data_IF_963096272785
#
_entry.id   IF_963096272785
#
_cell.length_a   1.000
_cell.length_b   1.000
_cell.length_c   1.000
_cell.angle_alpha   90.00
_cell.angle_beta   90.00
_cell.angle_gamma   90.00
#
_symmetry.space_group_name_H-M   'P 1'
#
loop_
_entity.id
_entity.type
_entity.pdbx_description
1 polymer ?
#
# COMPACT_ATOMS: atom_id res chain seq x y z
N UNK A 1 25.38 15.03 2.06
CA UNK A 1 24.32 14.66 3.27
C UNK A 1 23.25 14.30 2.75
N UNK A 2 22.65 13.27 2.83
CA UNK A 2 20.60 13.16 2.60
C UNK A 2 20.25 13.94 3.28
N UNK A 3 19.09 15.32 3.26
CA UNK A 3 18.23 15.92 3.86
C UNK A 3 17.09 16.56 3.11
N UNK A 4 16.32 17.22 4.15
CA UNK A 4 15.10 17.90 3.11
C UNK A 4 15.55 19.10 2.62
N UNK A 5 15.30 19.81 1.61
CA UNK A 5 15.78 20.90 1.03
C UNK A 5 14.53 21.58 0.86
N UNK A 6 13.18 21.58 1.07
CA UNK A 6 11.99 22.47 0.88
C UNK A 6 11.02 21.99 2.05
N UNK A 7 9.85 22.61 1.98
CA UNK A 7 8.84 22.65 2.75
C UNK A 7 7.98 21.43 2.78
N UNK A 8 7.59 20.94 1.72
CA UNK A 8 7.08 19.26 1.29
C UNK A 8 7.96 18.28 1.75
N UNK A 9 9.98 18.29 1.61
CA UNK A 9 10.33 17.46 2.02
C UNK A 9 10.44 17.32 3.76
N UNK A 10 10.25 18.50 4.64
CA UNK A 10 10.42 18.72 5.35
C UNK A 10 9.51 18.21 6.28
N UNK A 11 8.13 18.46 6.27
CA UNK A 11 6.82 17.69 6.39
C UNK A 11 6.95 16.48 6.38
N UNK A 12 7.38 15.92 4.58
CA UNK A 12 7.52 14.41 4.92
C UNK A 12 8.22 13.61 5.40
N UNK A 13 9.78 14.25 5.65
CA UNK A 13 10.66 13.64 6.74
C UNK A 13 10.46 13.42 7.90
N UNK A 14 9.85 15.22 8.32
CA UNK A 14 9.53 14.81 9.74
C UNK A 14 8.85 13.57 10.05
N UNK A 15 7.61 13.89 9.36
CA UNK A 15 6.15 12.97 9.74
C UNK A 15 6.90 11.64 9.98
N UNK A 16 7.88 10.99 8.91
CA UNK A 16 8.50 9.39 8.45
C UNK A 16 9.19 9.11 9.90
N UNK A 17 10.28 9.86 10.60
CA UNK A 17 10.89 10.00 11.34
C UNK A 17 10.23 9.69 12.54
N UNK A 18 9.05 10.74 12.98
CA UNK A 18 8.19 10.58 14.07
C UNK A 18 6.91 9.59 14.06
N UNK A 19 6.94 9.01 13.11
CA UNK A 19 6.37 7.62 13.21
C UNK A 19 6.10 7.01 14.77
N UNK A 20 7.27 6.69 15.22
CA UNK A 20 7.45 6.00 16.82
C UNK A 20 6.95 7.04 17.90
N UNK A 21 6.87 8.47 17.92
CA UNK A 21 6.51 9.93 18.74
C UNK A 21 5.15 9.27 18.58
N UNK A 22 4.57 9.73 17.47
CA UNK A 22 2.93 9.77 17.18
C UNK A 22 2.64 8.13 17.78
N UNK A 23 3.33 7.13 17.48
CA UNK A 23 2.49 5.73 17.92
C UNK A 23 2.68 5.94 19.44
N UNK A 24 3.52 6.19 20.68
CA UNK A 24 3.82 6.55 21.27
C UNK A 24 2.46 6.98 22.12
N UNK A 25 2.04 8.71 21.31
CA UNK A 25 0.69 8.99 21.94
C UNK A 25 -0.59 8.49 21.19
N UNK A 26 -0.84 7.26 20.38
CA UNK A 26 -1.82 7.15 19.81
C UNK A 26 -2.47 7.66 18.50
N UNK A 27 -1.66 8.68 17.88
CA UNK A 27 -1.76 9.74 16.92
C UNK A 27 -1.87 8.83 15.36
N UNK A 28 -1.09 8.20 15.26
CA UNK A 28 -1.00 7.26 13.58
C UNK A 28 -2.42 7.75 13.11
N UNK A 29 -3.07 7.11 13.47
CA UNK A 29 -5.06 7.07 12.90
C UNK A 29 -5.18 8.32 12.09
N UNK A 30 -4.75 9.73 12.95
CA UNK A 30 -4.99 11.00 12.65
C UNK A 30 -4.21 11.39 11.96
N UNK A 31 -2.74 11.69 12.15
CA UNK A 31 -1.81 11.68 11.42
C UNK A 31 -1.70 11.60 9.86
N UNK A 32 -1.84 10.69 9.18
CA UNK A 32 -1.89 9.97 8.35
C UNK A 32 -3.01 10.78 7.25
N UNK A 33 -4.35 11.17 7.69
CA UNK A 33 -5.05 11.60 7.28
C UNK A 33 -4.78 13.14 6.98
N UNK A 34 -4.45 13.96 8.36
CA UNK A 34 -3.96 15.52 8.03
C UNK A 34 -2.97 15.67 7.11
N UNK A 35 -1.99 14.73 7.03
CA UNK A 35 -1.07 15.09 6.23
C UNK A 35 -1.40 14.80 4.75
N UNK A 36 -1.74 13.63 4.55
CA UNK A 36 -2.80 13.49 2.65
C UNK A 36 -3.14 14.73 2.55
N UNK A 37 -4.25 15.47 3.30
CA UNK A 37 -4.80 16.50 3.16
C UNK A 37 -3.80 17.74 2.83
N UNK A 38 -3.09 18.06 3.77
CA UNK A 38 -2.41 19.19 3.97
C UNK A 38 -1.69 19.23 2.61
N UNK A 39 -0.97 17.96 1.98
CA UNK A 39 0.23 17.75 1.04
C UNK A 39 -0.48 17.84 -0.26
N UNK A 40 -1.58 17.11 -0.31
CA UNK A 40 -2.82 17.15 -1.28
C UNK A 40 -3.35 18.33 -1.60
N UNK A 41 -3.96 19.49 -0.49
CA UNK A 41 -3.70 20.69 -0.76
C UNK A 41 -2.69 21.81 -1.38
N UNK A 42 -1.87 21.54 -0.54
CA UNK A 42 -0.14 22.09 -1.12
C UNK A 42 -0.01 21.98 -2.54
N UNK A 43 -0.09 20.60 -3.39
CA UNK A 43 -0.27 20.65 -4.47
C UNK A 43 -1.09 21.06 -5.50
N UNK A 44 -2.43 21.06 -4.90
CA UNK A 44 -3.77 21.88 -5.61
C UNK A 44 -3.52 22.81 -5.35
N UNK A 45 -2.89 23.94 -4.29
CA UNK A 45 -1.96 25.39 -4.27
C UNK A 45 -1.20 25.78 -5.16
N UNK A 46 -0.02 24.58 -5.20
CA UNK A 46 0.74 24.54 -6.00
C UNK A 46 0.65 24.96 -7.90
N UNK A 47 -0.04 23.77 -8.17
CA UNK A 47 -0.98 23.82 -9.49
C UNK A 47 -1.46 25.43 -9.85
N UNK A 48 -2.13 26.10 -8.66
CA UNK A 48 -3.22 26.68 -9.34
C UNK A 48 -2.68 28.18 -9.28
N UNK A 49 -1.48 28.58 -8.10
CA UNK A 49 -0.65 29.41 -8.39
C UNK A 49 0.64 29.41 -8.88
N UNK A 50 0.80 28.45 -10.03
CA UNK A 50 1.94 28.65 -10.62
C UNK A 50 3.01 29.10 -10.26
N UNK A 51 3.90 29.69 -11.46
CA UNK A 51 4.69 30.76 -10.87
C UNK A 51 4.51 32.01 -9.68
N UNK A 52 3.72 31.89 -9.57
CA UNK A 52 3.38 32.86 -7.88
C UNK A 52 3.64 32.52 -6.88
N UNK A 53 3.66 30.68 -6.11
CA UNK A 53 3.87 30.20 -5.11
C UNK A 53 6.12 30.07 -5.55
N UNK A 54 6.29 30.08 -4.12
CA UNK A 54 7.78 30.10 -4.09
C UNK A 54 8.29 29.32 -4.87
N UNK A 55 9.46 29.60 -5.43
CA UNK A 55 10.22 28.45 -6.64
C UNK A 55 10.38 26.92 -5.94
N UNK A 56 10.69 27.08 -4.42
CA UNK A 56 10.57 25.15 -4.17
C UNK A 56 9.65 24.71 -3.69
N UNK A 57 8.68 24.91 -4.12
CA UNK A 57 7.38 24.87 -3.71
C UNK A 57 6.60 24.51 -5.54
N UNK A 58 7.35 25.23 -6.37
CA UNK A 58 6.56 24.56 -7.63
C UNK A 58 6.34 23.82 -8.45
N UNK A 59 4.94 23.35 -8.67
CA UNK A 59 4.42 22.00 -9.33
C UNK A 59 5.84 21.38 -10.20
N UNK A 60 6.27 20.56 -10.50
CA UNK A 60 7.20 19.95 -10.82
C UNK A 60 6.55 19.51 -12.72
N UNK A 61 5.94 19.46 -12.61
CA UNK A 61 5.36 19.45 -14.01
C UNK A 61 3.21 19.37 -14.37
N UNK A 62 2.68 18.71 -15.37
CA UNK A 62 1.65 18.73 -15.36
C UNK A 62 0.82 17.01 -14.06
N UNK A 63 0.10 17.10 -13.77
CA UNK A 63 -0.66 15.82 -13.12
C UNK A 63 -0.44 14.55 -14.12
N UNK A 64 0.06 13.44 -14.18
CA UNK A 64 0.51 11.89 -14.80
C UNK A 64 -1.06 11.75 -14.86
N UNK A 65 -1.33 10.81 -16.09
CA UNK A 65 -2.89 10.03 -16.44
C UNK A 65 -2.95 9.29 -15.51
N UNK A 66 -2.15 8.68 -14.72
CA UNK A 66 -2.21 7.50 -13.56
C UNK A 66 -3.36 7.95 -12.63
N UNK A 67 -2.70 9.76 -12.06
CA UNK A 67 -3.09 10.04 -11.38
C UNK A 67 -4.32 11.15 -11.26
N UNK A 68 -4.55 11.27 -12.43
CA UNK A 68 -5.91 11.22 -12.86
C UNK A 68 -6.91 9.94 -12.46
N UNK A 69 -6.45 9.16 -12.97
CA UNK A 69 -7.26 7.66 -12.57
C UNK A 69 -7.14 7.61 -11.45
N UNK A 70 -6.33 7.47 -10.49
CA UNK A 70 -6.33 7.70 -9.19
C UNK A 70 -7.80 8.39 -8.39
N UNK A 71 -7.88 9.81 -8.68
CA UNK A 71 -8.60 10.88 -8.45
C UNK A 71 -10.02 10.45 -8.94
N UNK A 72 -10.07 10.31 -9.90
CA UNK A 72 -11.45 10.17 -10.39
C UNK A 72 -11.90 9.17 -9.88
N UNK A 73 -11.22 7.99 -9.55
CA UNK A 73 -11.61 6.46 -8.86
C UNK A 73 -12.34 6.74 -7.69
N UNK A 74 -11.24 7.44 -6.97
CA UNK A 74 -11.40 7.93 -5.65
C UNK A 74 -12.97 8.86 -5.33
N UNK A 75 -12.99 9.65 -5.96
CA UNK A 75 -14.17 10.45 -5.99
C UNK A 75 -15.15 9.73 -6.56
N UNK A 76 -15.46 8.52 -7.46
CA UNK A 76 -16.70 7.76 -8.26
C UNK A 76 -16.92 6.80 -6.65
N UNK A 77 -15.72 6.40 -6.21
CA UNK A 77 -16.06 5.35 -4.90
C UNK A 77 -16.45 6.62 -3.60
N UNK A 78 -16.45 7.69 -4.00
CA UNK A 78 -17.28 9.06 -2.76
C UNK A 78 -18.85 8.68 -3.35
N UNK A 79 -18.86 8.76 -4.59
CA UNK A 79 -20.19 9.15 -5.29
C UNK A 79 -21.40 7.96 -4.68
N UNK A 80 -20.44 6.39 -5.22
CA UNK A 80 -21.16 5.01 -5.13
C UNK A 80 -21.55 4.70 -3.39
N UNK A 81 -20.96 5.35 -2.46
CA UNK A 81 -20.94 5.57 -1.56
C UNK A 81 -21.85 6.35 -0.77
N UNK A 82 -22.74 7.66 -1.71
CA UNK A 82 -23.70 8.16 -1.35
C UNK A 82 -24.97 7.62 -1.89
N UNK A 83 -25.22 7.29 -2.99
CA UNK A 83 -25.59 6.73 -4.14
C UNK A 83 -26.10 5.15 -2.95
N UNK A 84 -25.25 4.25 -2.67
CA UNK A 84 -25.63 3.72 -1.56
C UNK A 84 -26.31 4.13 -0.17
N UNK A 85 -26.03 5.13 -0.04
CA UNK A 85 -26.73 5.46 1.08
C UNK A 85 -28.30 5.81 1.13
N UNK A 86 -28.37 6.70 -0.40
CA UNK A 86 -29.73 7.20 -0.55
C UNK A 86 -30.62 5.76 -0.71
N UNK A 87 -30.04 4.75 -1.13
CA UNK A 87 -31.07 3.21 -1.53
C UNK A 87 -30.86 2.70 -0.44
N UNK A 88 -30.14 2.62 0.70
CA UNK A 88 -30.77 2.43 1.69
C UNK A 88 -31.28 3.08 2.73
N UNK A 89 -31.55 4.20 2.55
CA UNK A 89 -32.16 5.31 3.44
C UNK A 89 -31.74 5.37 4.72
N UNK A 90 -30.35 5.40 4.77
CA UNK A 90 -29.05 5.23 6.07
C UNK A 90 -29.10 6.77 6.46
N UNK A 91 -30.00 7.99 6.27
CA UNK A 91 -29.59 8.86 6.78
C UNK A 91 -28.62 9.76 6.60
N UNK A 92 -28.87 11.09 6.67
CA UNK A 92 -28.10 12.29 6.48
C UNK A 92 -26.53 12.38 7.66
N UNK A 93 -26.88 11.65 8.58
CA UNK A 93 -25.74 11.75 9.85
C UNK A 93 -24.95 10.90 9.51
N UNK A 94 -25.20 9.53 9.04
CA UNK A 94 -24.66 8.11 8.36
C UNK A 94 -24.10 8.40 7.07
N UNK A 95 -24.31 9.33 6.20
CA UNK A 95 -23.74 10.12 5.23
C UNK A 95 -22.95 10.84 5.66
N UNK A 96 -22.81 11.89 5.99
CA UNK A 96 -21.66 12.55 6.71
C UNK A 96 -20.72 11.56 7.06
N UNK A 97 -21.06 10.63 8.52
CA UNK A 97 -20.08 9.77 9.13
C UNK A 97 -19.47 9.09 7.96
N UNK A 98 -19.78 8.69 6.86
CA UNK A 98 -19.09 7.66 6.16
C UNK A 98 -18.18 8.36 4.61
N UNK A 99 -19.14 9.82 4.99
CA UNK A 99 -17.55 10.30 3.78
C UNK A 99 -16.58 10.98 4.62
N UNK A 100 -16.63 11.41 5.74
CA UNK A 100 -15.64 11.77 6.64
C UNK A 100 -14.56 10.42 6.93
N UNK A 101 -15.45 8.78 6.93
CA UNK A 101 -14.20 7.79 6.55
C UNK A 101 -13.94 8.17 5.43
N UNK A 102 -14.33 8.09 4.45
CA UNK A 102 -13.76 8.08 2.90
C UNK A 102 -13.05 9.34 2.72
N UNK A 103 -12.90 10.32 3.82
CA UNK A 103 -11.56 11.38 3.81
C UNK A 103 -10.46 11.41 4.66
N UNK A 104 -10.98 9.88 4.96
CA UNK A 104 -9.81 9.36 5.88
C UNK A 104 -9.00 7.66 5.81
N UNK A 105 -9.99 7.45 4.97
CA UNK A 105 -8.81 6.00 3.94
C UNK A 105 -8.98 6.40 2.53
N UNK A 106 -9.86 5.55 1.58
CA UNK A 106 -10.14 5.92 0.32
C UNK A 106 -9.15 7.45 -0.55
N UNK A 107 -9.83 8.53 0.14
CA UNK A 107 -9.10 9.97 -0.41
C UNK A 107 -7.76 9.69 -0.13
N UNK A 108 -6.86 9.44 0.58
CA UNK A 108 -5.71 9.03 1.02
C UNK A 108 -5.19 8.48 -0.45
N UNK A 109 -5.54 7.53 -1.23
CA UNK A 109 -5.37 6.70 -2.29
C UNK A 109 -4.80 8.04 -3.20
N UNK A 110 -5.94 8.50 -3.22
CA UNK A 110 -5.95 9.91 -4.52
C UNK A 110 -4.52 11.25 -4.02
N UNK A 111 -5.08 11.75 -2.79
CA UNK A 111 -4.20 12.53 -2.52
C UNK A 111 -2.38 12.58 -2.44
N UNK A 112 -1.89 11.20 -1.40
CA UNK A 112 -0.70 11.66 -1.86
C UNK A 112 0.23 10.68 -3.12
N UNK A 113 -0.86 10.10 -4.10
CA UNK A 113 0.13 10.33 -5.86
C UNK A 113 0.21 11.48 -6.32
N UNK A 114 -1.01 12.31 -5.94
CA UNK A 114 -1.32 13.27 -6.30
C UNK A 114 -0.18 14.23 -5.84
N UNK A 115 0.23 14.40 -4.56
CA UNK A 115 1.07 15.22 -3.97
C UNK A 115 2.73 14.63 -4.08
N UNK A 116 2.96 13.21 -4.52
CA UNK A 116 4.27 13.15 -5.25
C UNK A 116 4.27 13.19 -6.69
N UNK A 117 3.66 12.88 -7.14
CA UNK A 117 4.10 13.53 -8.99
C UNK A 117 3.37 15.19 -9.04
N UNK A 118 3.23 15.94 -8.21
CA UNK A 118 3.32 17.22 -7.69
C UNK A 118 4.13 18.58 -7.99
N UNK A 119 4.43 18.09 -6.14
CA UNK A 119 5.44 18.99 -5.30
C UNK A 119 6.84 18.05 -5.14
N UNK A 120 7.72 19.34 -5.70
CA UNK A 120 9.05 18.75 -5.38
C UNK A 120 9.89 17.88 -4.35
N UNK A 121 9.06 16.89 -4.06
CA UNK A 121 9.96 16.16 -3.26
C UNK A 121 10.71 14.64 -3.88
N UNK A 122 11.97 14.56 -3.70
CA UNK A 122 13.07 13.60 -4.15
C UNK A 122 12.78 12.21 -3.35
N UNK A 123 13.28 11.47 -4.57
CA UNK A 123 12.98 9.94 -4.26
C UNK A 123 13.81 9.13 -2.79
N UNK A 124 15.07 9.99 -3.09
CA UNK A 124 15.80 9.36 -2.29
C UNK A 124 15.68 10.19 -0.46
N UNK A 125 14.75 11.34 -0.63
CA UNK A 125 13.92 11.89 0.71
C UNK A 125 13.31 10.66 1.45
N UNK A 126 12.32 10.23 0.58
CA UNK A 126 11.72 9.46 1.31
C UNK A 126 12.12 7.98 1.34
N UNK A 127 13.52 7.30 0.71
CA UNK A 127 14.02 6.39 0.91
C UNK A 127 14.66 6.45 2.67
N UNK A 128 15.64 7.61 2.20
CA UNK A 128 16.66 7.70 3.74
C UNK A 128 15.77 8.10 4.89
N UNK A 129 14.23 8.82 4.78
CA UNK A 129 13.42 8.93 6.19
C UNK A 129 12.75 7.33 6.40
N UNK A 130 12.76 6.24 5.45
CA UNK A 130 12.39 5.55 5.95
C UNK A 130 13.54 4.44 6.41
N UNK A 131 14.88 4.22 6.00
CA UNK A 131 15.97 3.99 6.40
C UNK A 131 16.24 4.32 8.02
N UNK A 132 15.83 5.72 8.38
CA UNK A 132 15.62 6.37 9.31
C UNK A 132 14.65 5.89 10.67
N UNK A 133 13.33 5.58 10.17
CA UNK A 133 12.25 5.56 10.40
C UNK A 133 12.76 3.72 11.44
N UNK A 134 13.29 2.83 10.43
CA UNK A 134 14.03 1.92 10.28
C UNK A 134 14.66 1.54 11.70
N UNK A 135 15.80 2.69 12.08
CA UNK A 135 16.67 2.48 12.86
C UNK A 135 16.17 3.17 14.56
N UNK A 136 14.90 3.58 14.42
CA UNK A 136 14.16 3.72 15.43
C UNK A 136 13.59 2.37 15.69
N UNK A 137 12.74 1.49 14.66
CA UNK A 137 12.21 0.44 14.87
C UNK A 137 13.10 -0.53 16.23
N UNK A 138 14.90 -0.30 15.25
CA UNK A 138 15.65 -2.09 15.73
C UNK A 138 16.06 -1.09 17.49
N UNK A 139 16.57 0.38 17.38
CA UNK A 139 16.31 0.54 19.00
C UNK A 139 15.27 0.11 19.50
N UNK A 140 14.22 0.00 19.84
CA UNK A 140 12.82 -0.16 20.33
C UNK A 140 12.60 -1.94 20.22
N UNK A 141 13.12 -2.58 19.38
CA UNK A 141 12.86 -3.72 19.22
C UNK A 141 13.69 -4.82 20.81
N UNK A 142 14.81 -4.60 21.15
CA UNK A 142 15.24 -5.51 22.13
C UNK A 142 14.06 -4.97 23.11
N UNK A 143 13.58 -3.92 23.85
CA UNK A 143 12.31 -3.66 24.78
C UNK A 143 10.91 -4.36 24.34
N UNK A 144 10.23 -4.64 22.96
CA UNK A 144 9.74 -4.82 22.47
C UNK A 144 9.11 -6.38 22.44
N UNK A 145 10.89 -7.33 21.94
CA UNK A 145 10.84 -8.58 22.00
C UNK A 145 11.28 -9.18 23.76
N UNK A 146 11.67 -8.47 24.40
CA UNK A 146 11.84 -9.19 25.84
C UNK A 146 10.52 -8.56 26.77
N UNK A 147 9.79 -7.59 26.63
CA UNK A 147 8.25 -7.37 26.97
C UNK A 147 7.53 -8.80 27.75
N UNK A 148 7.30 -9.76 26.99
CA UNK A 148 6.27 -10.89 27.26
C UNK A 148 7.26 -11.14 28.22
N UNK A 149 8.74 -11.80 28.31
CA UNK A 149 9.50 -12.84 29.27
C UNK A 149 9.64 -11.76 30.69
N UNK A 150 9.63 -10.80 30.51
CA UNK A 150 9.44 -9.53 32.02
C UNK A 150 8.46 -9.17 32.21
N UNK A 151 7.29 -9.92 31.94
CA UNK A 151 5.67 -9.66 32.28
C UNK A 151 5.32 -8.15 32.22
N UNK A 152 5.85 -7.13 31.08
CA UNK A 152 5.68 -6.04 30.47
C UNK A 152 4.31 -6.46 30.16
N UNK A 153 3.02 -5.40 30.45
CA UNK A 153 1.47 -5.11 29.58
C UNK A 153 1.61 -5.58 28.05
N UNK A 154 0.60 -6.29 27.31
CA UNK A 154 0.41 -6.62 25.95
C UNK A 154 0.13 -5.11 25.58
N UNK A 155 -1.14 -4.45 26.26
CA UNK A 155 -1.53 -2.71 25.92
C UNK A 155 -0.82 -2.15 27.24
N UNK A 156 -0.34 -1.07 26.78
CA UNK A 156 -0.25 -0.17 27.63
C UNK A 156 -1.52 0.60 27.97
N UNK A 157 -1.93 1.50 26.76
CA UNK A 157 -3.15 2.51 26.73
C UNK A 157 -4.01 2.59 25.40
N UNK A 158 -4.83 2.80 25.92
CA UNK A 158 -5.44 3.87 24.40
C UNK A 158 -5.77 5.00 24.57
N UNK A 159 -5.56 5.57 23.97
CA UNK A 159 -5.18 7.24 23.81
C UNK A 159 -6.56 8.07 23.42
N UNK A 160 -6.70 8.90 24.20
CA UNK A 160 -8.19 9.74 24.22
C UNK A 160 -8.27 10.49 22.54
N UNK A 161 -7.68 10.63 21.97
CA UNK A 161 -7.64 10.57 20.61
C UNK A 161 -8.59 9.78 19.64
N UNK A 162 -9.31 8.23 20.27
CA UNK A 162 -9.94 7.65 19.90
C UNK A 162 -11.81 8.70 20.34
N UNK A 163 -11.42 9.51 20.44
CA UNK A 163 -12.64 10.65 20.18
C UNK A 163 -12.76 10.83 18.77
N UNK A 164 -11.88 11.31 18.20
CA UNK A 164 -11.80 11.76 16.61
C UNK A 164 -12.74 10.48 16.13
N UNK A 165 -12.48 9.31 16.47
CA UNK A 165 -13.37 8.10 15.39
C UNK A 165 -12.82 7.50 14.96
N UNK A 166 -12.45 6.33 14.80
CA UNK A 166 -11.84 5.32 13.83
C UNK A 166 -12.62 3.99 13.93
N UNK A 167 -12.33 3.10 12.92
CA UNK A 167 -13.23 1.74 13.09
C UNK A 167 -13.09 1.07 14.22
N UNK A 168 -11.82 1.28 15.06
CA UNK A 168 -12.06 0.77 16.10
C UNK A 168 -10.96 1.16 17.17
N UNK A 169 -10.72 0.81 18.70
CA UNK A 169 -9.70 1.35 19.41
C UNK A 169 -7.99 0.67 19.23
N UNK A 170 -7.83 0.07 18.65
CA UNK A 170 -6.65 -0.28 18.05
C UNK A 170 -6.00 0.79 17.20
N UNK A 171 -6.67 1.32 16.65
CA UNK A 171 -5.72 2.28 15.76
C UNK A 171 -4.81 3.64 16.62
N UNK A 172 -5.83 3.46 18.13
CA UNK A 172 -5.50 4.67 18.63
C UNK A 172 -4.68 4.07 20.44
N UNK A 173 -4.57 2.48 19.93
CA UNK A 173 -3.87 1.87 21.09
C UNK A 173 -2.44 1.46 21.20
N UNK A 174 -1.56 1.70 22.19
CA UNK A 174 -0.08 1.75 21.93
C UNK A 174 -0.29 -0.06 22.66
N UNK A 175 0.69 -0.76 21.85
CA UNK A 175 1.36 -2.42 22.40
C UNK A 175 2.31 -2.19 22.20
N UNK A 176 2.94 -3.19 23.01
CA UNK A 176 4.32 -3.26 23.15
C UNK A 176 4.36 -5.08 22.42
N UNK A 177 3.56 -6.01 22.69
CA UNK A 177 3.48 -6.93 21.80
C UNK A 177 1.73 -7.89 22.03
N UNK A 178 1.03 -8.63 21.09
CA UNK A 178 0.08 -9.20 21.57
C UNK A 178 0.17 -11.23 21.37
N UNK A 179 -0.73 -11.66 21.97
CA UNK A 179 -0.75 -13.09 21.99
C UNK A 179 -1.38 -13.45 21.09
N UNK A 180 -1.18 -14.74 19.92
CA UNK A 180 -1.83 -15.55 19.41
C UNK A 180 -2.86 -16.29 19.68
N UNK A 181 -4.28 -16.25 19.86
CA UNK A 181 -5.08 -16.98 20.82
C UNK A 181 -4.94 -18.27 20.40
N UNK A 182 -4.56 -18.61 18.89
CA UNK A 182 -4.34 -20.25 18.55
C UNK A 182 -3.53 -20.56 19.49
N UNK A 183 -2.25 -20.03 19.49
CA UNK A 183 -0.75 -20.32 20.03
C UNK A 183 -0.06 -19.93 21.13
N UNK A 184 -0.82 -19.02 21.96
CA UNK A 184 -0.66 -18.62 22.65
C UNK A 184 0.82 -18.26 22.73
N UNK A 185 1.43 -17.57 21.57
CA UNK A 185 2.20 -17.39 21.36
C UNK A 185 2.60 -15.48 21.39
N UNK A 186 3.78 -15.00 21.47
CA UNK A 186 3.51 -13.79 21.20
C UNK A 186 3.67 -13.44 19.93
N UNK A 187 3.32 -12.20 19.12
CA UNK A 187 3.22 -12.04 18.06
C UNK A 187 3.68 -10.16 18.29
N UNK A 188 4.14 -9.34 17.49
CA UNK A 188 4.61 -8.31 17.23
C UNK A 188 4.07 -7.08 16.16
N UNK A 189 3.36 -6.39 16.70
CA UNK A 189 2.56 -5.49 15.17
C UNK A 189 3.41 -4.13 14.98
N UNK A 190 4.37 -4.00 16.23
CA UNK A 190 5.36 -2.75 16.45
C UNK A 190 4.26 -1.81 16.46
N UNK A 191 4.41 -0.33 15.42
CA UNK A 191 3.69 0.33 15.47
C UNK A 191 2.14 0.26 14.36
N UNK A 192 1.88 -0.65 14.17
CA UNK A 192 0.65 -1.04 13.66
C UNK A 192 -0.41 -1.51 14.24
N UNK A 193 -1.60 -1.42 14.14
CA UNK A 193 -2.55 -2.10 14.69
C UNK A 193 -2.91 -3.29 14.59
N UNK A 194 -2.20 -4.15 13.94
CA UNK A 194 -2.30 -5.79 13.98
C UNK A 194 -0.65 -6.27 13.11
N UNK A 195 -0.18 -7.38 13.42
CA UNK A 195 0.85 -7.84 13.45
C UNK A 195 0.57 -8.20 11.60
N UNK A 196 -0.12 -8.78 11.01
CA UNK A 196 -0.36 -9.58 9.47
C UNK A 196 0.24 -7.59 8.86
N UNK A 197 -0.59 -6.44 9.29
CA UNK A 197 -0.18 -5.54 8.33
C UNK A 197 1.29 -5.04 9.01
N UNK A 198 1.43 -5.12 9.70
CA UNK A 198 3.08 -4.76 10.41
C UNK A 198 4.31 -5.47 9.45
N UNK A 199 3.68 -6.68 9.15
CA UNK A 199 4.50 -7.87 8.58
C UNK A 199 5.08 -7.04 6.68
N UNK A 200 3.99 -6.40 6.53
CA UNK A 200 3.62 -5.85 4.74
C UNK A 200 4.35 -4.12 5.37
N UNK A 201 4.25 -3.79 6.38
CA UNK A 201 5.26 -2.32 6.43
C UNK A 201 6.50 -2.61 6.51
N UNK A 202 6.84 -3.90 7.01
CA UNK A 202 8.22 -4.61 7.08
C UNK A 202 8.80 -4.77 5.55
N UNK A 203 7.72 -5.24 4.78
CA UNK A 203 8.02 -5.67 3.31
C UNK A 203 8.54 -4.43 2.72
N UNK A 204 7.35 -3.21 2.75
CA UNK A 204 7.55 -1.49 2.22
C UNK A 204 8.52 -1.19 3.02
N UNK A 205 9.27 -1.23 3.90
CA UNK A 205 10.42 -1.13 4.20
C UNK A 205 11.89 -1.21 3.96
N UNK A 206 11.65 -2.94 3.81
CA UNK A 206 12.61 -3.75 2.71
C UNK A 206 12.95 -3.25 1.22
N UNK A 207 11.79 -3.05 0.55
CA UNK A 207 11.59 -2.22 -0.93
C UNK A 207 12.66 -0.87 -0.51
N UNK A 208 11.83 -0.33 0.23
CA UNK A 208 12.40 1.38 0.26
C UNK A 208 13.99 0.83 0.37
N UNK A 209 14.48 0.16 1.66
CA UNK A 209 16.44 0.06 1.93
C UNK A 209 16.89 -1.00 0.68
N UNK A 210 16.45 -1.57 0.14
CA UNK A 210 16.91 -1.44 -1.18
C UNK A 210 17.28 -0.58 -2.26
N UNK A 211 16.70 0.30 -2.57
CA UNK A 211 17.13 1.93 -2.96
C UNK A 211 18.02 2.50 -2.26
N UNK A 212 18.10 2.11 -1.27
CA UNK A 212 19.13 3.03 -0.27
C UNK A 212 20.60 3.16 -0.79
N UNK A 213 20.98 4.04 -1.06
CA UNK A 213 22.58 4.49 -1.76
C UNK A 213 23.92 3.97 -0.85
N UNK A 214 23.78 4.22 0.63
CA UNK A 214 24.77 4.00 1.91
C UNK A 214 24.28 3.09 2.29
N UNK A 215 25.46 1.82 2.17
CA UNK A 215 25.47 0.87 2.84
C UNK A 215 24.94 0.70 4.43
N UNK A 216 25.07 1.61 4.95
CA UNK A 216 24.76 1.17 6.64
C UNK A 216 23.39 1.47 6.45
N UNK A 217 23.26 2.78 6.04
CA UNK A 217 21.38 2.91 6.05
C UNK A 217 20.79 2.19 5.39
N UNK A 218 20.94 1.05 4.09
CA UNK A 218 20.66 -0.20 3.62
C UNK A 218 20.61 -1.24 4.72
N UNK A 219 21.49 -1.34 5.32
CA UNK A 219 21.67 -2.57 5.99
C UNK A 219 20.53 -1.96 7.48
N UNK A 220 20.43 -1.02 8.21
CA UNK A 220 19.51 -1.22 9.18
C UNK A 220 18.38 -1.16 8.32
N UNK A 221 17.73 -0.63 7.49
CA UNK A 221 16.74 -1.02 6.56
C UNK A 221 16.36 -1.98 6.42
N UNK A 222 16.99 -2.86 6.00
CA UNK A 222 16.86 -4.74 5.85
C UNK A 222 17.11 -5.13 6.88
N UNK A 223 17.45 -4.70 7.92
CA UNK A 223 17.60 -5.43 9.21
C UNK A 223 16.39 -5.34 9.78
N UNK A 224 15.59 -3.84 9.56
CA UNK A 224 14.63 -3.60 10.44
C UNK A 224 13.36 -4.46 9.85
N UNK A 225 12.88 -4.48 8.63
CA UNK A 225 11.72 -4.33 7.56
C UNK A 225 12.24 -6.08 7.84
N UNK A 226 13.14 -7.27 7.85
CA UNK A 226 12.90 -8.24 8.14
C UNK A 226 12.91 -9.03 9.16
N UNK A 227 12.59 -8.15 10.33
CA UNK A 227 13.03 -8.09 12.12
C UNK A 227 10.98 -8.01 12.22
N UNK A 228 10.84 -6.92 11.34
CA UNK A 228 9.28 -6.52 11.75
C UNK A 228 8.42 -8.36 11.05
N UNK A 229 8.82 -8.95 9.70
CA UNK A 229 8.50 -9.34 9.24
C UNK A 229 7.98 -11.52 9.53
N UNK A 230 9.76 -11.63 10.56
CA UNK A 230 9.55 -12.26 11.36
C UNK A 230 8.91 -12.06 12.61
N UNK A 231 9.09 -11.30 13.44
CA UNK A 231 8.78 -11.36 14.78
C UNK A 231 6.98 -11.07 14.60
N UNK A 232 6.84 -10.62 13.31
CA UNK A 232 4.85 -10.80 12.78
C UNK A 232 4.40 -11.76 13.07
N UNK A 233 4.96 -12.73 12.38
CA UNK A 233 4.82 -14.29 12.22
C UNK A 233 3.92 -14.44 11.44
N UNK A 234 3.93 -13.28 10.36
CA UNK A 234 2.86 -12.99 9.58
C UNK A 234 3.66 -14.06 7.86
N UNK A 235 2.94 -15.35 7.39
CA UNK A 235 2.99 -16.19 6.04
C UNK A 235 3.20 -15.12 5.36
N UNK A 236 1.79 -14.20 5.12
CA UNK A 236 2.05 -13.28 3.88
C UNK A 236 2.82 -12.06 3.87
N UNK A 237 3.18 -11.57 4.93
CA UNK A 237 4.72 -10.85 4.97
C UNK A 237 5.90 -11.74 4.19
N UNK A 238 6.37 -13.03 4.47
CA UNK A 238 7.33 -13.80 3.69
C UNK A 238 6.69 -14.49 2.62
N UNK A 239 5.95 -14.56 2.25
CA UNK A 239 6.00 -14.54 0.37
C UNK A 239 5.92 -12.84 -0.06
N UNK A 240 5.61 -12.30 0.78
CA UNK A 240 5.65 -10.29 0.56
C UNK A 240 7.50 -10.05 0.25
N UNK A 241 7.85 -10.73 1.37
CA UNK A 241 9.45 -10.33 1.57
C UNK A 241 10.09 -10.76 -0.11
N UNK A 242 9.80 -12.14 -0.18
CA UNK A 242 10.18 -12.78 -1.51
C UNK A 242 9.66 -12.36 -2.73
N UNK A 243 8.69 -12.34 -2.41
CA UNK A 243 7.60 -11.80 -4.53
C UNK A 243 7.92 -10.50 -4.35
N UNK A 244 8.13 -9.92 -3.40
CA UNK A 244 7.73 -8.23 -3.57
C UNK A 244 9.52 -7.68 -3.92
N UNK A 245 10.20 -7.99 -3.45
CA UNK A 245 11.40 -7.54 -3.40
C UNK A 245 12.49 -8.42 -4.60
N UNK A 246 12.30 -9.37 -4.81
CA UNK A 246 12.77 -9.94 -6.15
C UNK A 246 12.12 -9.98 -7.28
N UNK A 247 10.69 -10.13 -7.25
CA UNK A 247 9.98 -10.27 -8.70
C UNK A 247 10.24 -8.97 -9.50
N UNK A 248 10.61 -7.40 -8.97
CA UNK A 248 10.26 -6.93 -9.57
C UNK A 248 12.25 -6.32 -10.37
N UNK A 249 12.79 -7.25 -9.59
CA UNK A 249 14.11 -7.22 -9.89
C UNK A 249 14.54 -7.90 -10.92
N UNK A 250 13.69 -9.34 -11.22
CA UNK A 250 13.71 -9.89 -12.58
C UNK A 250 12.77 -9.66 -13.44
N UNK A 251 11.98 -8.84 -13.62
CA UNK A 251 11.80 -8.26 -14.48
C UNK A 251 12.47 -8.09 -15.88
N UNK A 252 13.38 -6.86 -15.95
CA UNK A 252 13.88 -6.95 -17.09
C UNK A 252 14.48 -8.64 -17.81
N UNK A 253 14.79 -9.91 -17.00
CA UNK A 253 14.56 -11.24 -17.98
C UNK A 253 13.40 -11.40 -19.04
N UNK A 254 12.41 -10.54 -18.33
CA UNK A 254 11.47 -10.78 -19.61
C UNK A 254 11.37 -10.24 -20.79
N UNK A 255 12.36 -9.37 -21.24
CA UNK A 255 13.05 -8.60 -22.36
C UNK A 255 14.40 -9.74 -22.42
N UNK A 256 14.64 -10.47 -22.45
CA UNK A 256 15.76 -11.17 -22.81
C UNK A 256 15.21 -12.74 -23.11
N UNK A 257 15.46 -13.01 -24.66
CA UNK A 257 15.06 -14.18 -24.97
C UNK A 257 15.44 -15.66 -24.76
N UNK A 258 16.56 -15.54 -24.41
CA UNK A 258 17.70 -16.84 -23.37
C UNK A 258 16.65 -17.20 -22.26
N UNK A 259 15.94 -16.00 -21.40
CA UNK A 259 14.93 -16.26 -20.10
C UNK A 259 14.12 -17.35 -20.47
N UNK A 260 13.54 -16.52 -21.88
CA UNK A 260 12.13 -17.67 -22.05
C UNK A 260 12.63 -19.19 -22.66
N UNK A 261 13.68 -19.34 -22.95
CA UNK A 261 14.38 -20.60 -23.16
C UNK A 261 14.82 -21.34 -21.85
N UNK A 262 15.29 -20.50 -20.62
CA UNK A 262 15.77 -21.50 -19.71
C UNK A 262 14.09 -21.62 -18.87
N UNK A 263 12.85 -20.91 -19.08
CA UNK A 263 12.10 -20.92 -18.52
C UNK A 263 10.93 -22.36 -19.14
N UNK A 264 11.01 -22.85 -20.69
CA UNK A 264 10.37 -23.56 -21.13
C UNK A 264 11.41 -24.85 -21.05
N UNK A 265 12.55 -24.92 -20.77
CA UNK A 265 13.33 -26.18 -20.37
C UNK A 265 13.12 -26.36 -19.31
N UNK A 266 12.92 -25.50 -17.81
CA UNK A 266 12.36 -25.48 -17.00
C UNK A 266 11.03 -25.73 -16.58
N UNK A 267 9.90 -25.79 -17.63
CA UNK A 267 8.22 -25.94 -17.34
C UNK A 267 8.41 -27.09 -18.63
N UNK A 268 8.99 -27.40 -19.19
CA UNK A 268 9.63 -28.78 -19.53
C UNK A 268 9.40 -29.86 -19.07
N UNK A 269 10.96 -29.53 -18.12
CA UNK A 269 11.28 -30.18 -17.05
C UNK A 269 10.40 -30.76 -15.77
N UNK A 270 9.46 -30.03 -15.58
CA UNK A 270 8.04 -30.00 -14.83
C UNK A 270 7.24 -30.96 -14.97
N UNK A 271 7.23 -31.04 -16.57
CA UNK A 271 6.56 -32.06 -16.86
C UNK A 271 7.05 -33.54 -16.83
N UNK A 272 8.04 -33.92 -16.63
CA UNK A 272 8.52 -35.10 -16.14
C UNK A 272 8.54 -35.34 -14.98
N UNK A 273 8.98 -34.10 -13.62
CA UNK A 273 8.54 -34.02 -12.38
C UNK A 273 7.35 -33.83 -11.80
N UNK A 274 6.76 -33.84 -12.71
CA UNK A 274 5.27 -32.94 -12.19
C UNK A 274 4.93 -33.19 -11.04
N UNK A 275 4.27 -34.60 -11.33
CA UNK A 275 3.07 -35.60 -10.72
C UNK A 275 3.75 -35.26 -9.07
N UNK A 276 5.44 -36.20 -9.15
CA UNK A 276 6.02 -36.36 -7.64
C UNK A 276 5.84 -34.88 -7.03
N UNK A 277 6.20 -33.66 -7.85
CA UNK A 277 6.57 -32.05 -7.65
C UNK A 277 5.04 -32.03 -6.52
N UNK A 278 3.77 -32.25 -7.42
CA UNK A 278 2.06 -31.85 -6.80
C UNK A 278 1.92 -32.80 -5.80
N UNK A 279 2.40 -34.03 -5.72
CA UNK A 279 2.16 -34.91 -4.77
C UNK A 279 2.73 -34.14 -3.38
N UNK A 280 3.97 -34.03 -3.63
CA UNK A 280 4.64 -33.30 -2.47
C UNK A 280 4.58 -31.79 -2.07
N UNK A 281 4.16 -31.17 -3.01
CA UNK A 281 3.21 -29.56 -2.72
C UNK A 281 2.19 -30.02 -2.15
N UNK A 282 1.05 -30.75 -2.16
CA UNK A 282 -0.43 -31.14 -1.80
C UNK A 282 -0.08 -31.75 -0.87
N UNK A 283 1.07 -32.32 -0.28
CA UNK A 283 0.81 -33.12 0.96
C UNK A 283 1.70 -31.82 2.13
N UNK A 284 2.53 -31.07 1.17
CA UNK A 284 3.01 -29.90 1.97
C UNK A 284 1.99 -29.01 2.19
N UNK A 285 0.84 -28.21 1.73
CA UNK A 285 -0.36 -27.43 1.37
C UNK A 285 -1.52 -27.67 2.64
N UNK A 286 -1.99 -29.36 2.39
CA UNK A 286 -2.51 -30.07 3.43
C UNK A 286 -1.75 -30.13 4.61
N UNK A 287 -0.81 -29.87 5.51
CA UNK A 287 -0.03 -30.21 6.45
C UNK A 287 0.10 -28.51 7.20
N UNK A 288 -0.09 -27.67 6.16
CA UNK A 288 0.13 -26.20 6.38
C UNK A 288 -1.56 -25.61 6.68
N UNK A 289 -2.33 -26.51 5.79
CA UNK A 289 -3.95 -25.75 6.16
C UNK A 289 -4.51 -26.27 7.27
N UNK A 290 -4.00 -27.86 7.35
CA UNK A 290 -4.48 -28.47 9.00
C UNK A 290 -3.92 -27.35 9.70
N UNK A 291 -3.11 -27.30 10.05
CA UNK A 291 -2.07 -25.70 11.32
C UNK A 291 -3.18 -25.25 11.35
N UNK A 292 -4.03 -24.76 10.95
CA UNK A 292 -4.82 -23.13 10.73
C UNK A 292 -6.33 -23.68 10.77
N UNK A 293 -7.26 -24.53 10.65
CA UNK A 293 -8.66 -24.77 10.30
C UNK A 293 -9.21 -23.65 10.55
N UNK A 294 -9.63 -23.05 11.79
CA UNK A 294 -10.64 -22.15 12.53
C UNK A 294 -11.00 -20.77 12.06
N UNK A 295 -9.81 -19.92 12.15
CA UNK A 295 -9.71 -18.32 11.38
C UNK A 295 -10.13 -18.53 9.97
N UNK A 296 -9.76 -19.37 9.22
CA UNK A 296 -9.50 -19.65 7.02
C UNK A 296 -11.49 -19.87 7.42
N UNK A 297 -11.87 -20.80 8.01
CA UNK A 297 -13.49 -20.95 8.10
C UNK A 297 -14.37 -20.04 8.14
N UNK A 298 -14.12 -18.88 9.41
CA UNK A 298 -14.53 -17.91 9.86
C UNK A 298 -14.39 -16.88 8.46
N UNK A 299 -13.39 -16.30 7.97
CA UNK A 299 -12.85 -15.72 6.51
C UNK A 299 -13.55 -16.44 5.71
N UNK A 300 -13.69 -17.33 5.44
CA UNK A 300 -14.22 -17.80 3.90
C UNK A 300 -15.67 -17.36 4.11
N UNK A 301 -15.90 -17.53 4.91
CA UNK A 301 -17.78 -17.82 5.42
C UNK A 301 -17.86 -16.36 5.46
N UNK A 302 -17.40 -15.26 5.54
CA UNK A 302 -17.65 -14.16 5.62
C UNK A 302 -17.61 -13.61 4.35
N UNK A 303 -16.31 -14.14 3.41
CA UNK A 303 -16.38 -13.60 2.19
C UNK A 303 -17.78 -14.43 1.13
N UNK A 304 -18.32 -15.66 1.56
CA UNK A 304 -18.87 -15.74 0.95
C UNK A 304 -20.42 -15.45 0.75
N UNK A 305 -20.93 -14.61 2.54
CA UNK A 305 -21.59 -14.14 2.75
C UNK A 305 -22.23 -12.54 1.88
N UNK A 306 -20.62 -12.23 2.02
CA UNK A 306 -20.64 -10.89 1.25
C UNK A 306 -20.78 -11.02 -0.31
N UNK A 307 -20.31 -11.92 -0.97
CA UNK A 307 -20.79 -12.65 -2.13
C UNK A 307 -22.01 -12.47 -2.68
N UNK A 308 -22.87 -13.36 -1.76
CA UNK A 308 -24.26 -13.84 -2.00
C UNK A 308 -24.99 -12.58 -1.72
N UNK A 309 -24.80 -11.63 -1.17
CA UNK A 309 -25.61 -10.81 -0.66
C UNK A 309 -25.55 -9.95 -1.90
N UNK A 310 -24.34 -9.53 -2.04
CA UNK A 310 -23.56 -8.54 -2.69
C UNK A 310 -24.59 -8.60 -4.32
N UNK A 311 -24.70 -9.68 -5.06
CA UNK A 311 -25.27 -10.45 -6.17
C UNK A 311 -27.00 -10.70 -6.04
N UNK A 312 -27.34 -10.66 -5.20
CA UNK A 312 -28.62 -10.68 -4.88
C UNK A 312 -29.47 -9.28 -4.25
N UNK A 313 -28.80 -8.38 -2.90
CA UNK A 313 -29.19 -7.48 -2.92
C UNK A 313 -28.85 -6.04 -3.37
N UNK A 314 -27.72 -5.61 -4.51
CA UNK A 314 -26.83 -4.45 -4.23
C UNK A 314 -25.85 -4.63 -5.08
N UNK A 315 -25.39 -4.87 -6.16
CA UNK A 315 -24.70 -5.45 -7.38
C UNK A 315 -23.93 -3.66 -7.68
N UNK A 316 -24.88 -2.55 -8.23
CA UNK A 316 -23.97 -1.54 -8.39
C UNK A 316 -23.29 -0.99 -7.66
N UNK A 317 -24.01 -0.40 -6.50
CA UNK A 317 -23.75 0.71 -5.31
C UNK A 317 -23.58 0.02 -3.94
N UNK A 318 -23.72 -1.25 -3.66
CA UNK A 318 -23.71 -1.90 -2.67
C UNK A 318 -24.66 -1.55 -1.46
N UNK A 319 -24.11 -1.82 -0.37
CA UNK A 319 -25.04 -1.16 0.87
C UNK A 319 -24.67 -0.14 1.65
N UNK A 320 -23.87 0.46 0.96
CA UNK A 320 -23.35 1.99 2.03
C UNK A 320 -22.94 1.60 3.03
N UNK A 321 -22.63 0.42 3.85
CA UNK A 321 -22.28 0.15 4.85
C UNK A 321 -21.72 -1.21 5.47
N UNK A 322 -20.97 -1.43 6.31
CA UNK A 322 -20.54 -2.74 6.57
C UNK A 322 -21.98 -2.86 7.39
N UNK A 323 -22.42 -4.27 7.80
CA UNK A 323 -23.22 -4.82 8.42
C UNK A 323 -22.90 -6.10 9.23
N UNK A 324 -23.22 -6.20 10.43
CA UNK A 324 -22.76 -7.03 10.76
C UNK A 324 -23.28 -8.40 10.72
N UNK A 325 -22.19 -9.82 10.74
CA UNK A 325 -22.25 -10.81 10.47
C UNK A 325 -22.88 -11.63 11.23
N UNK A 326 -23.61 -12.69 10.65
CA UNK A 326 -24.73 -13.90 11.72
C UNK A 326 -23.64 -14.73 12.69
N UNK A 327 -24.13 -14.90 13.81
CA UNK A 327 -23.29 -15.81 14.79
C UNK A 327 -22.44 -16.82 14.63
N UNK A 328 -22.87 -17.17 13.07
CA UNK A 328 -21.51 -18.32 12.47
C UNK A 328 -20.73 -17.79 12.20
N UNK A 329 -20.18 -16.38 12.47
CA UNK A 329 -18.96 -15.38 11.99
C UNK A 329 -18.60 -14.74 13.05
N UNK A 330 -18.43 -15.44 14.27
CA UNK A 330 -19.14 -14.28 15.53
C UNK A 330 -19.31 -12.82 15.69
N UNK A 331 -19.96 -12.32 14.68
CA UNK A 331 -20.72 -11.48 14.61
C UNK A 331 -20.37 -10.44 13.57
N UNK A 332 -18.69 -10.80 13.43
CA UNK A 332 -17.70 -9.96 12.43
C UNK A 332 -18.35 -8.98 11.75
N UNK A 333 -18.00 -8.19 10.78
CA UNK A 333 -18.67 -6.74 10.13
C UNK A 333 -18.33 -7.86 8.90
N UNK A 334 -19.27 -7.39 8.08
CA UNK A 334 -19.38 -8.56 6.40
C UNK A 334 -18.68 -7.45 5.79
N UNK A 335 -17.45 -7.60 4.81
CA UNK A 335 -16.82 -6.82 3.90
C UNK A 335 -15.53 -6.03 5.23
N UNK A 336 -15.36 -6.45 6.13
CA UNK A 336 -14.16 -5.50 6.50
C UNK A 336 -13.19 -5.98 6.58
N UNK A 337 -12.67 -7.25 6.00
CA UNK A 337 -11.44 -7.91 6.39
C UNK A 337 -11.03 -8.39 5.27
N UNK A 338 -11.52 -8.01 3.68
CA UNK A 338 -10.70 -7.90 2.56
C UNK A 338 -11.07 -6.82 1.78
N UNK A 339 -10.25 -6.51 0.85
CA UNK A 339 -10.55 -5.31 -0.03
C UNK A 339 -11.76 -5.39 -1.25
N UNK A 340 -11.23 -6.55 -1.88
CA UNK A 340 -12.50 -7.02 -2.97
C UNK A 340 -13.94 -7.04 -2.87
N UNK A 341 -13.94 -8.05 -1.88
CA UNK A 341 -15.62 -8.63 -1.49
C UNK A 341 -15.81 -7.42 -0.42
N UNK A 342 -15.14 -6.61 0.58
CA UNK A 342 -15.52 -5.59 1.08
C UNK A 342 -15.80 -4.58 0.22
N UNK A 343 -15.36 -4.21 -1.12
CA UNK A 343 -15.81 -3.19 -2.13
C UNK A 343 -17.22 -3.52 -2.85
N UNK A 344 -17.08 -4.72 -3.38
CA UNK A 344 -18.63 -5.19 -3.50
C UNK A 344 -19.51 -4.98 -2.81
N UNK A 345 -19.38 -5.01 -1.29
CA UNK A 345 -20.51 -5.50 -0.74
C UNK A 345 -21.17 -4.12 -0.03
N UNK A 346 -19.85 -2.98 0.67
CA UNK A 346 -20.31 -1.79 0.58
C UNK A 346 -20.39 -0.96 -0.38
N UNK A 347 -19.75 -1.05 -1.20
CA UNK A 347 -19.82 0.16 -2.98
C UNK A 347 -20.25 -0.71 -4.12
N UNK A 348 -20.15 -2.01 -4.35
CA UNK A 348 -20.94 -2.62 -5.08
C UNK A 348 -19.95 -2.45 -6.29
N UNK A 349 -20.10 -2.93 -7.61
CA UNK A 349 -19.11 -3.34 -8.86
C UNK A 349 -18.72 -1.74 -9.12
N UNK A 350 -19.34 -0.74 -8.62
CA UNK A 350 -18.91 0.78 -9.20
C UNK A 350 -17.61 1.13 -8.11
N UNK A 351 -18.13 0.44 -6.93
CA UNK A 351 -16.45 0.66 -5.47
C UNK A 351 -15.61 -0.02 -6.31
N UNK A 352 -15.62 -1.39 -6.70
CA UNK A 352 -14.96 -2.31 -7.12
C UNK A 352 -13.94 -2.02 -8.52
N UNK A 353 -14.71 -1.51 -9.39
CA UNK A 353 -14.04 -0.95 -10.47
C UNK A 353 -13.37 0.47 -10.12
N UNK A 354 -14.11 1.27 -9.39
CA UNK A 354 -12.92 2.50 -9.34
C UNK A 354 -11.78 2.52 -8.21
N UNK A 355 -11.88 0.92 -7.83
CA UNK A 355 -10.08 0.71 -7.41
C UNK A 355 -9.66 -0.04 -8.48
N UNK A 356 -10.66 -0.68 -8.99
CA UNK A 356 -9.44 -1.84 -9.40
C UNK A 356 -8.71 -1.63 -10.92
N UNK A 357 -9.59 -0.18 -11.60
CA UNK A 357 -9.04 0.15 -12.73
C UNK A 357 -7.76 1.30 -12.95
N UNK A 358 -7.75 1.94 -11.89
CA UNK A 358 -6.26 2.62 -11.26
C UNK A 358 -5.31 1.41 -10.88
N UNK A 359 -5.72 0.78 -9.74
CA UNK A 359 -4.91 -0.03 -9.42
C UNK A 359 -3.97 -1.03 -11.01
N UNK A 360 -5.06 -1.55 -11.61
CA UNK A 360 -4.34 -2.47 -12.88
C UNK A 360 -3.37 -1.65 -14.01
N UNK A 361 -4.29 -0.36 -13.90
CA UNK A 361 -3.07 0.71 -15.18
C UNK A 361 -2.18 1.41 -14.04
N UNK A 362 -2.09 1.53 -12.61
CA UNK A 362 -0.50 1.39 -12.47
C UNK A 362 0.65 0.18 -11.96
N UNK A 363 -0.08 -1.18 -12.11
CA UNK A 363 0.41 -2.09 -12.18
C UNK A 363 1.06 -2.54 -13.49
N UNK A 364 0.30 -1.84 -14.45
CA UNK A 364 0.52 -2.15 -16.18
C UNK A 364 1.81 -0.95 -16.26
N UNK A 365 1.93 -0.40 -15.58
CA UNK A 365 2.77 1.00 -15.36
C UNK A 365 4.30 0.73 -15.19
N UNK A 366 4.28 0.01 -13.90
CA UNK A 366 5.45 -0.69 -12.91
C UNK A 366 5.97 -1.48 -14.01
N UNK A 367 5.22 -2.51 -14.14
CA UNK A 367 5.71 -3.66 -14.76
C UNK A 367 6.39 -3.52 -16.19
N UNK A 368 5.73 -2.24 -17.13
CA UNK A 368 6.91 -2.03 -17.95
C UNK A 368 8.20 -1.13 -17.88
N UNK A 369 7.94 0.01 -17.07
CA UNK A 369 9.34 0.21 -16.39
C UNK A 369 10.18 -0.41 -15.71
N UNK A 370 9.89 -1.43 -14.58
CA UNK A 370 10.46 -2.05 -14.29
C UNK A 370 11.42 -2.83 -15.07
N UNK A 371 10.68 -3.52 -15.91
CA UNK A 371 11.07 -4.32 -16.79
C UNK A 371 12.41 -3.42 -18.04
N UNK A 372 12.01 -2.23 -18.15
CA UNK A 372 12.93 -1.72 -18.90
C UNK A 372 13.91 -0.65 -18.02
N UNK A 373 13.91 -0.39 -16.83
CA UNK A 373 14.33 0.72 -15.93
C UNK A 373 14.49 0.54 -14.52
N UNK A 374 15.66 0.50 -13.79
CA UNK A 374 15.79 -0.35 -12.43
C UNK A 374 14.59 0.92 -11.78
N UNK A 375 14.55 2.43 -12.04
CA UNK A 375 13.75 2.93 -11.40
C UNK A 375 12.71 2.52 -11.10
N UNK A 376 11.87 1.39 -11.85
CA UNK A 376 10.33 1.04 -11.67
C UNK A 376 10.37 0.02 -10.79
N UNK A 377 11.42 -0.63 -9.94
CA UNK A 377 11.61 -1.68 -9.26
C UNK A 377 10.83 -1.37 -7.52
N UNK A 378 11.09 -0.52 -7.07
CA UNK A 378 10.95 -0.21 -5.98
C UNK A 378 9.06 0.06 -6.28
N UNK A 379 8.76 0.72 -7.17
CA UNK A 379 6.98 1.11 -7.30
C UNK A 379 6.22 -0.28 -7.81
N UNK A 380 6.91 -0.88 -8.62
CA UNK A 380 6.60 -2.30 -8.89
C UNK A 380 6.21 -2.85 -7.76
N UNK A 381 7.06 -3.30 -6.46
CA UNK A 381 6.99 -3.61 -5.27
C UNK A 381 6.60 -3.42 -4.53
N UNK A 382 6.21 -2.10 -4.40
CA UNK A 382 4.90 -1.14 -3.89
C UNK A 382 3.75 -1.75 -3.89
N UNK A 383 3.41 -1.55 -5.10
CA UNK A 383 2.05 -2.43 -5.99
C UNK A 383 2.05 -3.22 -6.08
N UNK A 384 3.05 -4.50 -5.72
CA UNK A 384 3.13 -5.88 -5.62
C UNK A 384 2.20 -6.13 -3.82
N UNK A 385 3.31 -4.96 -2.87
CA UNK A 385 2.41 -5.49 -1.44
C UNK A 385 1.15 -4.94 -1.71
N UNK A 386 0.90 -3.61 -2.36
CA UNK A 386 -0.73 -3.76 -2.21
C UNK A 386 -1.61 -4.75 -2.89
N UNK A 387 -1.72 -5.34 -3.77
CA UNK A 387 -2.40 -6.70 -4.51
C UNK A 387 -2.33 -7.25 -3.57
N UNK A 388 -1.36 -8.31 -2.39
CA UNK A 388 -1.48 -8.94 -1.97
C UNK A 388 -1.85 -8.11 -0.77
N UNK A 389 -2.02 -7.43 0.39
CA UNK A 389 -2.64 -6.62 0.96
C UNK A 389 -4.24 -6.51 0.31
N UNK A 390 -4.30 -6.06 -0.47
CA UNK A 390 -6.34 -6.57 -1.57
C UNK A 390 -6.86 -7.66 -1.18
N UNK A 391 -6.23 -8.75 -0.80
CA UNK A 391 -6.37 -9.82 -0.80
C UNK A 391 -6.43 -10.10 0.77
N UNK A 392 -5.49 -9.81 1.13
CA UNK A 392 -5.07 -10.53 2.98
C UNK A 392 -5.92 -9.44 4.15
N UNK A 393 -6.57 -8.16 3.84
CA UNK A 393 -6.85 -6.71 4.54
C UNK A 393 -7.60 -6.14 3.64
N UNK A 394 -8.19 -5.27 4.61
CA UNK A 394 -8.72 -3.86 3.74
C UNK A 394 -8.35 -2.55 3.62
N UNK A 395 -7.66 -2.25 2.52
CA UNK A 395 -6.73 -1.13 2.17
C UNK A 395 -7.64 0.52 3.47
N UNK A 396 -8.64 0.30 3.05
CA UNK A 396 -9.46 1.35 3.35
C UNK A 396 -8.59 2.08 4.74
N UNK A 397 -8.40 0.92 5.44
CA UNK A 397 -8.39 1.26 6.63
C UNK A 397 -7.06 1.10 7.34
N UNK A 398 -6.04 1.36 6.14
CA UNK A 398 -4.10 0.83 6.12
C UNK A 398 -3.31 1.72 5.59
N UNK A 399 -4.48 2.76 4.59
CA UNK A 399 -4.08 3.99 3.39
C UNK A 399 -3.09 5.21 4.32
N UNK A 400 -3.61 4.83 6.04
CA UNK A 400 -2.71 6.18 6.16
C UNK A 400 -1.34 5.82 7.05
N UNK A 401 -0.90 4.95 7.07
CA UNK A 401 0.44 3.86 7.12
C UNK A 401 1.12 4.02 6.12
N UNK A 402 0.33 3.34 4.70
CA UNK A 402 0.64 2.85 3.40
C UNK A 402 1.16 4.31 3.05
N UNK A 403 0.89 5.96 3.57
CA UNK A 403 1.21 7.09 2.83
C UNK A 403 2.83 6.87 2.20
N UNK A 404 3.86 6.72 2.91
CA UNK A 404 4.83 7.16 1.96
C UNK A 404 5.01 5.81 0.83
N UNK A 405 4.76 5.05 0.40
CA UNK A 405 4.27 3.91 -0.55
C UNK A 405 3.71 4.82 -1.71
N UNK A 406 2.68 5.41 -1.36
CA UNK A 406 1.07 5.93 -2.28
C UNK A 406 1.76 7.25 -2.86
N UNK A 407 2.63 8.17 -1.96
CA UNK A 407 3.73 9.23 -2.10
C UNK A 407 4.66 8.68 -3.43
N UNK A 408 5.30 7.61 -3.03
CA UNK A 408 6.08 6.92 -4.11
C UNK A 408 5.80 7.14 -5.29
N UNK A 409 4.46 6.18 -5.49
CA UNK A 409 3.75 5.78 -6.72
C UNK A 409 3.66 7.16 -7.03
N UNK A 410 2.98 7.88 -7.23
CA UNK A 410 3.43 9.55 -7.64
C UNK A 410 4.36 9.92 -8.26
N UNK A 411 5.55 9.77 -7.23
CA UNK A 411 6.75 10.06 -7.47
C UNK A 411 7.19 9.45 -9.14
N UNK A 412 7.08 8.80 -8.89
CA UNK A 412 7.45 7.66 -9.81
C UNK A 412 6.25 7.75 -10.95
N UNK A 413 5.42 8.20 -10.99
CA UNK A 413 4.27 9.13 -12.33
C UNK A 413 4.92 10.20 -12.72
N UNK A 414 5.57 11.09 -12.14
CA UNK A 414 5.82 11.85 -12.55
C UNK A 414 7.21 12.02 -13.27
N UNK A 415 8.25 11.16 -12.89
CA UNK A 415 9.45 10.84 -13.33
C UNK A 415 9.77 10.06 -14.55
N UNK A 416 8.37 9.28 -14.46
CA UNK A 416 8.06 8.73 -16.09
C UNK A 416 7.44 9.52 -17.25
N UNK A 417 6.75 10.58 -16.85
CA UNK A 417 6.28 11.92 -17.04
C UNK A 417 7.60 12.66 -18.37
N UNK A 418 8.49 13.29 -16.91
CA UNK A 418 9.84 13.85 -17.32
C UNK A 418 10.03 13.70 -18.63
N UNK A 419 10.91 12.14 -18.28
CA UNK A 419 11.55 11.58 -19.07
C UNK A 419 11.48 11.57 -20.25
N UNK A 420 10.11 11.51 -20.72
CA UNK A 420 9.47 11.33 -22.33
C UNK A 420 9.71 12.57 -23.07
N UNK A 421 9.36 13.93 -22.06
CA UNK A 421 9.56 15.18 -22.39
C UNK A 421 11.00 15.58 -22.63
N UNK A 422 11.91 14.92 -22.15
CA UNK A 422 13.38 14.86 -22.44
C UNK A 422 13.73 14.16 -23.55
N UNK A 423 13.23 13.12 -24.28
CA UNK A 423 13.03 12.47 -25.23
C UNK A 423 12.12 13.22 -26.28
N UNK A 424 12.55 14.36 -26.84
CA UNK A 424 12.22 14.42 -28.21
C UNK A 424 12.68 13.92 -29.42
N UNK A 425 11.13 13.39 -29.87
CA UNK A 425 10.89 13.05 -31.46
C UNK A 425 11.24 14.36 -32.02
N UNK A 426 12.41 13.87 -32.99
CA UNK A 426 12.75 14.69 -33.89
C UNK A 426 14.13 14.77 -34.19
N UNK A 427 14.97 15.10 -35.66
CA UNK A 427 14.35 16.42 -36.85
C UNK A 427 14.11 15.70 -38.01
N UNK A 428 13.44 16.40 -38.42
CA UNK A 428 13.55 16.60 -39.81
C UNK A 428 14.61 16.25 -41.22
N UNK A 429 14.60 16.28 -42.32
CA UNK A 429 14.68 16.67 -43.54
C UNK A 429 16.14 15.94 -43.95
N UNK A 430 16.32 15.67 -44.98
CA UNK A 430 17.63 16.07 -45.62
C UNK A 430 17.10 15.96 -47.03
N UNK A 431 16.29 17.41 -47.31
CA UNK A 431 16.66 17.59 -48.90
C UNK A 431 18.07 18.23 -49.23
N UNK A 432 18.27 17.62 -50.06
CA UNK A 432 19.67 18.42 -50.72
C UNK A 432 20.27 17.13 -51.93
N UNK A 433 20.31 17.70 -53.20
CA UNK A 433 20.49 16.92 -54.11
C UNK A 433 20.29 16.83 -55.85
N UNK A 434 19.64 17.71 -55.99
CA UNK A 434 19.85 17.92 -58.14
C UNK A 434 20.66 19.18 -58.13
N UNK A 435 21.67 18.57 -58.83
CA UNK A 435 22.96 19.90 -59.94
C UNK A 435 23.04 18.78 -60.93
N UNK A 436 22.18 19.06 -62.40
CA UNK A 436 22.81 18.82 -63.42
C UNK A 436 23.51 19.57 -63.86
N UNK A 437 24.89 19.64 -64.72
CA UNK A 437 25.48 20.17 -65.00
C UNK A 437 25.20 21.02 -65.84
N UNK A 438 25.37 22.61 -65.75
CA UNK A 438 26.26 23.13 -67.23
C UNK A 438 27.05 24.30 -67.17
#
# INVERSE_FOLDING_TARGET
MIGPKNPAETIVWKTLIWTWPFYAVGALYVVGPVLAWILGGLAVLSLYLGPAIREDLRATGPVPPIVWAWMAGMVVMLVALWVGHLDWDLGVKKTIKSSIGWAKGWALIALFPLAGAVLPIRREVIVRAQCKLALWTLCLAPLMLVAPYIGLPERIFTSPLKAVGGPGPEYFSVYLFTFDPASWTPRWQFYAPWSPFAALLGVTTVLFALEEKEPRWKAIGLAAGTLMILASKSRMGLVGLVACSIGPRMMPLVLRSWAWLALSAATASLSVIGVWLLQTLGAGVDAFKSARADSTRVRATLQRIAQERWQEEAVWFGHGTVQPGPHLVEYMPIGSHHTWFGLLFVKGLTGALAFGIPMLLQTVLCLVDAAKNPRGYLPLGIVMVFILLSFGENIEIEAYLLWPALLMLGIHARELATTKEITPSEPAEVSLGHHPAH
#
